data_IF_509112276370
#
_entry.id   IF_509112276370
#
_cell.length_a   1.000
_cell.length_b   1.000
_cell.length_c   1.000
_cell.angle_alpha   90.00
_cell.angle_beta   90.00
_cell.angle_gamma   90.00
#
_symmetry.space_group_name_H-M   'P 1'
#
loop_
_entity.id
_entity.type
_entity.pdbx_description
1 polymer ?
#
# COMPACT_ATOMS: atom_id res chain seq x y z
N UNK A 1 3.65 -16.48 2.23
CA UNK A 1 4.68 -17.72 2.87
C UNK A 1 3.81 -19.17 2.99
N UNK A 2 2.84 -19.01 3.57
CA UNK A 2 1.44 -20.09 3.92
C UNK A 2 1.45 -20.76 2.73
N UNK A 3 0.57 -19.94 1.44
CA UNK A 3 0.29 -20.24 0.30
C UNK A 3 1.66 -21.40 -0.14
N UNK A 4 3.09 -21.15 -0.33
CA UNK A 4 4.23 -21.75 -0.44
C UNK A 4 4.59 -23.06 -0.03
N UNK A 5 4.28 -22.79 1.26
CA UNK A 5 3.97 -24.09 2.25
C UNK A 5 3.06 -25.07 1.71
N UNK A 6 1.88 -24.50 1.87
CA UNK A 6 0.59 -25.50 1.74
C UNK A 6 1.40 -26.02 -0.18
N UNK A 7 1.22 -25.22 -1.04
CA UNK A 7 2.14 -26.11 -2.33
C UNK A 7 3.20 -26.62 -2.49
N UNK A 8 3.63 -26.90 -1.06
CA UNK A 8 5.02 -28.53 -1.01
C UNK A 8 3.80 -29.68 -0.21
N UNK A 9 2.95 -29.56 -0.02
CA UNK A 9 2.07 -30.55 0.45
C UNK A 9 1.37 -31.32 -0.20
N UNK A 10 0.83 -30.43 -1.21
CA UNK A 10 -0.57 -30.50 -2.02
C UNK A 10 -0.49 -31.12 -3.88
N UNK A 11 -1.01 -32.06 -4.39
CA UNK A 11 -0.65 -32.26 -6.32
C UNK A 11 -1.76 -32.61 -6.28
N UNK A 12 -2.42 -31.92 -7.32
CA UNK A 12 -2.20 -30.47 -7.61
C UNK A 12 -2.11 -29.38 -6.51
N UNK A 13 -1.55 -28.44 -6.45
CA UNK A 13 -2.03 -27.59 -5.69
C UNK A 13 -2.42 -26.34 -6.80
N UNK A 14 -3.60 -26.38 -6.18
CA UNK A 14 -4.82 -25.26 -6.90
C UNK A 14 -4.80 -24.13 -6.52
N UNK A 15 -4.47 -23.09 -7.39
CA UNK A 15 -5.03 -21.66 -7.02
C UNK A 15 -6.11 -20.77 -7.90
N UNK A 16 -6.58 -20.21 -7.05
CA UNK A 16 -7.58 -19.44 -7.94
C UNK A 16 -7.64 -17.82 -7.63
N UNK A 17 -7.27 -17.05 -8.88
CA UNK A 17 -7.19 -16.07 -8.76
C UNK A 17 -8.57 -15.29 -9.52
N UNK A 18 -9.26 -14.60 -8.76
CA UNK A 18 -10.53 -13.74 -8.54
C UNK A 18 -10.45 -12.49 -9.07
N UNK A 19 -10.39 -12.25 -10.68
CA UNK A 19 -10.69 -10.91 -11.33
C UNK A 19 -9.40 -10.83 -12.64
N UNK A 20 -9.83 -10.73 -13.90
CA UNK A 20 -9.54 -10.68 -14.69
C UNK A 20 -8.42 -8.89 -15.38
N UNK A 21 -8.81 -8.37 -14.48
CA UNK A 21 -8.42 -7.45 -14.68
C UNK A 21 -6.82 -6.73 -14.46
N UNK A 22 -6.01 -5.99 -14.65
CA UNK A 22 -4.02 -5.90 -14.86
C UNK A 22 -3.74 -6.51 -14.07
N UNK A 23 -4.00 -5.92 -12.71
CA UNK A 23 -3.72 -6.82 -11.64
C UNK A 23 -3.76 -8.13 -11.50
N UNK A 24 -5.01 -8.68 -11.00
CA UNK A 24 -4.90 -10.06 -11.51
C UNK A 24 -4.46 -10.77 -12.88
N UNK A 25 -4.52 -10.29 -13.83
CA UNK A 25 -3.22 -10.72 -14.86
C UNK A 25 -1.95 -11.15 -14.28
N UNK A 26 -1.33 -10.19 -13.73
CA UNK A 26 -0.29 -9.81 -13.44
C UNK A 26 0.18 -10.97 -12.41
N UNK A 27 -0.48 -11.08 -11.14
CA UNK A 27 -0.56 -11.87 -9.85
C UNK A 27 -0.85 -13.06 -10.45
N UNK A 28 -1.93 -13.53 -11.63
CA UNK A 28 -1.81 -15.17 -12.52
C UNK A 28 -0.47 -15.72 -12.69
N UNK A 29 -0.12 -14.30 -13.64
CA UNK A 29 1.51 -15.00 -14.08
C UNK A 29 2.50 -14.94 -13.00
N UNK A 30 2.73 -14.03 -11.85
CA UNK A 30 3.72 -14.19 -11.23
C UNK A 30 3.77 -15.67 -10.40
N UNK A 31 2.70 -15.66 -9.85
CA UNK A 31 2.06 -16.84 -9.37
C UNK A 31 2.67 -18.36 -9.93
N UNK A 32 2.22 -18.19 -11.15
CA UNK A 32 2.53 -19.60 -11.96
C UNK A 32 4.30 -19.33 -12.40
N UNK A 33 4.52 -18.78 -12.12
CA UNK A 33 6.21 -18.56 -12.24
C UNK A 33 6.74 -18.54 -11.07
N UNK A 34 6.06 -18.52 -10.27
CA UNK A 34 6.93 -18.79 -8.93
C UNK A 34 6.81 -20.14 -8.26
N UNK A 35 5.57 -20.27 -8.57
CA UNK A 35 5.07 -21.94 -8.29
C UNK A 35 5.63 -23.40 -8.87
N UNK A 36 5.97 -22.58 -10.21
CA UNK A 36 7.12 -23.56 -11.17
C UNK A 36 8.54 -23.71 -10.61
N UNK A 37 9.12 -22.63 -9.67
CA UNK A 37 10.13 -22.72 -9.18
C UNK A 37 10.87 -23.42 -7.90
N UNK A 38 9.51 -23.99 -6.98
CA UNK A 38 9.27 -24.67 -6.21
C UNK A 38 9.27 -26.30 -6.47
N UNK A 39 10.37 -26.93 -5.85
CA UNK A 39 10.42 -28.71 -6.27
C UNK A 39 9.05 -29.17 -5.65
N UNK A 40 7.93 -29.38 -5.95
CA UNK A 40 6.71 -30.12 -5.48
C UNK A 40 6.09 -30.48 -6.62
N UNK A 41 4.62 -30.69 -6.18
CA UNK A 41 3.41 -30.47 -7.24
C UNK A 41 3.14 -29.91 -8.10
N UNK A 42 2.46 -30.44 -9.00
CA UNK A 42 1.69 -29.44 -10.07
C UNK A 42 1.30 -28.43 -9.58
N UNK A 43 1.21 -26.86 -9.74
CA UNK A 43 0.75 -25.99 -9.74
C UNK A 43 -0.29 -25.72 -10.81
N UNK A 44 -1.68 -26.07 -10.58
CA UNK A 44 -3.00 -25.08 -11.65
C UNK A 44 -3.12 -24.08 -11.11
N UNK A 45 -3.05 -22.88 -11.92
CA UNK A 45 -3.27 -21.47 -12.05
C UNK A 45 -4.75 -21.28 -12.23
N UNK A 46 -5.82 -20.49 -12.12
CA UNK A 46 -6.94 -20.52 -12.55
C UNK A 46 -7.84 -19.05 -12.17
N UNK A 47 -7.28 -18.13 -13.98
CA UNK A 47 -7.48 -16.89 -13.61
C UNK A 47 -9.06 -16.85 -13.49
N UNK A 48 -10.36 -16.23 -12.66
CA UNK A 48 -11.25 -16.36 -12.98
C UNK A 48 -11.89 -15.01 -13.16
N UNK A 49 -12.65 -15.03 -14.55
CA UNK A 49 -13.28 -13.09 -14.85
C UNK A 49 -14.79 -13.30 -15.27
N UNK A 50 -15.37 -12.19 -14.41
CA UNK A 50 -16.68 -12.31 -14.64
C UNK A 50 -17.40 -11.56 -16.00
N UNK A 51 -16.37 -11.02 -16.35
CA UNK A 51 -16.59 -10.95 -17.37
C UNK A 51 -16.52 -11.41 -18.85
N UNK A 52 -16.62 -10.78 -19.95
CA UNK A 52 -17.02 -11.85 -21.51
C UNK A 52 -15.25 -12.08 -21.96
N UNK A 53 -14.42 -11.55 -21.41
CA UNK A 53 -12.74 -11.43 -21.60
C UNK A 53 -11.79 -10.93 -20.88
N UNK A 54 -11.26 -10.87 -20.19
CA UNK A 54 -9.62 -10.36 -19.20
C UNK A 54 -9.32 -8.63 -20.07
N UNK A 55 -9.10 -8.49 -18.62
CA UNK A 55 -8.31 -6.84 -19.25
C UNK A 55 -9.44 -6.22 -19.80
N UNK A 56 -10.79 -6.37 -19.32
CA UNK A 56 -11.72 -5.24 -19.51
C UNK A 56 -11.10 -3.74 -19.58
N UNK A 57 -11.62 -2.98 -20.78
CA UNK A 57 -11.31 -1.56 -21.13
C UNK A 57 -10.28 -1.46 -21.89
N UNK A 58 -8.77 -2.96 -22.05
CA UNK A 58 -7.82 -2.77 -23.09
C UNK A 58 -8.03 -3.00 -24.28
N UNK A 59 -7.37 -2.81 -25.12
CA UNK A 59 -7.82 -3.18 -26.61
C UNK A 59 -7.39 -4.57 -26.33
N UNK A 60 -8.65 -5.40 -27.43
CA UNK A 60 -8.61 -7.08 -27.52
C UNK A 60 -7.11 -7.46 -28.08
N UNK A 61 -6.67 -6.84 -28.64
CA UNK A 61 -5.02 -7.19 -28.98
C UNK A 61 -4.49 -7.98 -27.52
N UNK A 62 -4.49 -7.10 -26.60
CA UNK A 62 -4.22 -7.28 -25.43
C UNK A 62 -4.69 -8.55 -24.66
N UNK A 63 -5.74 -8.57 -24.93
CA UNK A 63 -6.63 -9.95 -23.99
C UNK A 63 -5.93 -10.88 -24.62
N UNK A 64 -6.05 -11.28 -26.02
CA UNK A 64 -5.73 -12.10 -27.06
C UNK A 64 -3.95 -12.63 -26.38
N UNK A 65 -3.37 -11.99 -26.09
CA UNK A 65 -1.88 -12.16 -25.85
C UNK A 65 -1.67 -12.35 -24.39
N UNK A 66 -2.29 -12.34 -23.74
CA UNK A 66 -2.47 -12.77 -22.08
C UNK A 66 -2.96 -14.48 -22.32
N UNK A 67 -4.20 -14.51 -23.09
CA UNK A 67 -4.75 -15.46 -23.31
C UNK A 67 -3.88 -16.93 -24.05
N UNK A 68 -2.87 -16.51 -25.13
CA UNK A 68 -1.83 -17.02 -25.87
C UNK A 68 -0.90 -17.30 -24.79
N UNK A 69 -0.26 -16.26 -24.34
CA UNK A 69 0.40 -16.80 -23.00
C UNK A 69 0.54 -17.40 -21.44
N UNK A 70 -0.93 -17.12 -21.42
CA UNK A 70 -1.38 -18.18 -20.23
C UNK A 70 -1.64 -19.78 -20.97
N UNK A 71 -1.78 -19.98 -21.83
CA UNK A 71 -1.83 -21.24 -22.48
C UNK A 71 -0.46 -21.98 -22.38
N UNK A 72 0.61 -21.24 -22.96
CA UNK A 72 2.36 -21.67 -22.72
C UNK A 72 2.87 -21.93 -21.18
N UNK A 73 1.58 -21.45 -20.16
CA UNK A 73 1.89 -21.38 -18.54
C UNK A 73 1.54 -21.99 -17.80
N UNK A 74 0.65 -23.10 -18.43
CA UNK A 74 -0.16 -23.78 -17.32
C UNK A 74 -1.58 -22.87 -16.64
N UNK A 75 -1.63 -21.97 -17.07
CA UNK A 75 -2.44 -20.85 -16.82
C UNK A 75 -3.99 -21.03 -17.38
N UNK A 76 -5.13 -21.47 -16.38
CA UNK A 76 -6.46 -21.74 -17.03
C UNK A 76 -7.28 -20.36 -16.73
N UNK A 77 -7.91 -19.94 -18.21
CA UNK A 77 -8.26 -18.42 -17.85
C UNK A 77 -9.70 -19.08 -17.87
N UNK A 78 -10.69 -18.30 -17.31
CA UNK A 78 -12.04 -18.80 -17.63
C UNK A 78 -12.77 -17.03 -17.34
N UNK A 79 -13.36 -16.79 -18.52
CA UNK A 79 -14.43 -15.76 -18.60
C UNK A 79 -15.89 -15.96 -18.26
N UNK A 80 -16.85 -15.29 -18.15
CA UNK A 80 -18.27 -15.10 -18.14
C UNK A 80 -18.32 -16.22 -16.31
N UNK A 81 -17.50 -16.13 -15.56
CA UNK A 81 -17.38 -16.42 -14.04
C UNK A 81 -17.34 -16.00 -12.93
N UNK A 82 -18.79 -15.47 -12.54
CA UNK A 82 -19.00 -14.89 -11.70
C UNK A 82 -18.81 -15.63 -10.69
N UNK A 83 -18.10 -15.34 -9.32
CA UNK A 83 -17.97 -15.79 -7.96
C UNK A 83 -18.61 -15.38 -7.23
N UNK A 84 -19.64 -15.91 -6.63
CA UNK A 84 -20.67 -16.01 -5.95
C UNK A 84 -20.44 -16.05 -4.09
N UNK A 85 -19.36 -16.90 -4.36
CA UNK A 85 -19.29 -17.46 -2.42
C UNK A 85 -17.54 -18.29 -2.81
N UNK A 86 -16.64 -18.14 -1.72
CA UNK A 86 -15.27 -18.63 -1.03
C UNK A 86 -15.83 -19.61 -0.25
N UNK A 87 -15.37 -20.31 -0.13
CA UNK A 87 -14.90 -21.46 1.40
C UNK A 87 -13.44 -21.77 1.01
N UNK A 88 -13.02 -22.61 2.41
CA UNK A 88 -11.93 -23.15 2.93
C UNK A 88 -10.86 -23.77 1.63
N UNK A 89 -12.06 -24.65 0.56
CA UNK A 89 -11.30 -25.60 -0.15
C UNK A 89 -12.24 -25.20 -2.04
N UNK A 90 -12.85 -23.79 -1.85
CA UNK A 90 -13.26 -23.83 -3.00
C UNK A 90 -13.66 -21.92 -3.60
N UNK A 91 -14.05 -22.35 -4.95
CA UNK A 91 -14.69 -21.14 -5.12
C UNK A 91 -15.96 -21.44 -5.47
N UNK A 92 -17.14 -20.77 -5.71
CA UNK A 92 -18.92 -21.03 -6.39
C UNK A 92 -19.10 -19.93 -7.20
N UNK A 93 -19.60 -20.52 -8.03
CA UNK A 93 -19.88 -19.91 -9.31
C UNK A 93 -21.46 -19.55 -9.71
N UNK A 94 -21.34 -18.19 -9.88
CA UNK A 94 -23.30 -17.90 -10.43
C UNK A 94 -23.77 -19.07 -11.00
N UNK A 95 -25.10 -19.89 -10.41
CA UNK A 95 -25.21 -21.54 -11.28
C UNK A 95 -24.77 -22.05 -10.10
N UNK A 96 -23.90 -22.28 -9.47
CA UNK A 96 -23.83 -23.40 -8.21
C UNK A 96 -22.76 -24.58 -8.72
N UNK A 97 -21.94 -23.72 -10.05
CA UNK A 97 -20.90 -24.64 -9.88
C UNK A 97 -19.86 -24.40 -9.09
N UNK A 98 -19.13 -25.68 -8.60
CA UNK A 98 -17.99 -25.09 -7.72
C UNK A 98 -16.39 -25.47 -8.73
N UNK A 99 -15.70 -24.63 -8.42
CA UNK A 99 -14.22 -24.93 -8.81
C UNK A 99 -13.36 -24.63 -6.87
N UNK A 100 -12.87 -26.32 -7.30
CA UNK A 100 -11.68 -26.35 -6.63
C UNK A 100 -10.30 -25.56 -6.63
N UNK A 101 -9.90 -25.01 -4.88
CA UNK A 101 -9.21 -24.35 -4.72
C UNK A 101 -8.29 -24.76 -3.16
N UNK A 102 -7.29 -25.06 -3.15
CA UNK A 102 -6.44 -24.86 -2.16
C UNK A 102 -6.11 -23.30 -1.43
N UNK A 103 -6.10 -21.95 -2.61
CA UNK A 103 -5.46 -20.94 -2.15
C UNK A 103 -6.32 -19.92 -3.33
N UNK A 104 -7.20 -19.02 -2.71
CA UNK A 104 -7.82 -18.47 -3.51
C UNK A 104 -7.19 -16.81 -3.21
N UNK A 105 -6.63 -15.94 -3.92
CA UNK A 105 -6.24 -14.71 -4.46
C UNK A 105 -7.36 -13.82 -5.20
N UNK A 106 -8.04 -12.98 -4.20
CA UNK A 106 -8.61 -11.82 -4.58
C UNK A 106 -8.37 -10.76 -4.99
N UNK A 107 -8.25 -10.33 -6.19
CA UNK A 107 -8.27 -9.50 -7.15
C UNK A 107 -9.20 -8.46 -7.75
N UNK A 108 -10.20 -8.75 -7.57
CA UNK A 108 -11.63 -7.51 -8.26
C UNK A 108 -11.27 -6.29 -8.13
N UNK A 109 -11.97 -5.81 -8.85
CA UNK A 109 -11.88 -4.26 -9.09
C UNK A 109 -12.45 -3.42 -8.01
N UNK A 110 -11.96 -2.36 -7.72
CA UNK A 110 -12.00 -1.37 -6.46
C UNK A 110 -13.51 -1.77 -6.01
N UNK A 111 -13.58 -1.60 -4.53
CA UNK A 111 -14.87 -1.24 -4.39
C UNK A 111 -14.38 0.00 -3.40
N UNK A 112 -15.99 0.70 -3.26
CA UNK A 112 -15.44 1.55 -2.42
C UNK A 112 -16.15 1.47 -0.72
N UNK A 113 -15.17 1.59 0.12
CA UNK A 113 -15.48 1.87 1.56
C UNK A 113 -16.67 2.29 1.87
N UNK A 114 -17.44 2.30 3.09
CA UNK A 114 -18.51 3.17 3.62
C UNK A 114 -18.55 4.44 4.19
N UNK A 115 -16.90 5.02 4.18
CA UNK A 115 -16.40 6.01 4.41
C UNK A 115 -17.06 7.58 4.14
N UNK A 116 -17.61 6.96 3.01
CA UNK A 116 -18.94 8.85 2.88
C UNK A 116 -20.19 8.62 3.36
N UNK A 117 -20.68 7.20 3.66
CA UNK A 117 -21.59 7.42 3.81
C UNK A 117 -22.48 7.97 5.46
N UNK A 118 -23.38 9.29 5.34
CA UNK A 118 -23.39 9.98 6.43
C UNK A 118 -22.57 10.99 6.42
N UNK A 119 -21.70 10.89 5.68
CA UNK A 119 -20.85 12.47 5.54
C UNK A 119 -21.19 13.58 4.98
N UNK A 120 -22.09 13.44 4.27
CA UNK A 120 -22.57 14.65 3.60
C UNK A 120 -21.77 14.95 2.20
N UNK A 121 -20.56 13.70 1.62
CA UNK A 121 -20.20 13.93 0.89
C UNK A 121 -21.15 13.00 -0.39
N UNK A 122 -21.47 13.79 -1.49
CA UNK A 122 -22.22 13.46 -2.79
C UNK A 122 -21.05 11.84 -3.32
N UNK A 123 -21.60 10.49 -3.72
CA UNK A 123 -21.42 9.82 -3.98
C UNK A 123 -21.67 9.79 -5.28
N UNK A 124 -21.32 8.43 -6.22
CA UNK A 124 -22.00 7.58 -7.46
C UNK A 124 -22.76 6.21 -6.68
N UNK A 125 -23.28 6.23 -7.91
CA UNK A 125 -23.91 4.32 -7.20
C UNK A 125 -23.38 3.11 -6.78
N UNK A 126 -22.13 3.09 -6.97
CA UNK A 126 -20.86 2.61 -6.02
C UNK A 126 -20.15 2.95 -5.21
N UNK A 127 -20.78 4.04 -4.38
CA UNK A 127 -20.16 5.29 -3.13
C UNK A 127 -18.18 5.58 -3.17
N UNK A 128 -18.19 6.19 -4.86
CA UNK A 128 -17.37 6.87 -4.62
C UNK A 128 -17.82 8.03 -4.33
N UNK A 129 -16.77 9.12 -4.06
CA UNK A 129 -16.77 10.23 -3.75
C UNK A 129 -17.14 11.05 -5.20
N UNK A 130 -18.01 11.76 -5.36
CA UNK A 130 -18.42 12.49 -7.09
C UNK A 130 -17.45 13.85 -6.95
N UNK A 131 -16.38 14.05 -7.60
CA UNK A 131 -16.02 14.93 -8.18
C UNK A 131 -15.56 15.88 -9.62
N UNK A 132 -15.08 17.51 -9.01
CA UNK A 132 -15.19 18.10 -9.97
C UNK A 132 -13.55 17.90 -10.68
N UNK A 133 -13.85 19.04 -11.61
CA UNK A 133 -12.02 19.14 -12.46
C UNK A 133 -11.11 19.56 -11.45
N UNK A 134 -11.63 20.50 -10.61
CA UNK A 134 -11.10 20.90 -9.20
C UNK A 134 -10.27 19.46 -8.32
N UNK A 135 -10.57 18.60 -8.56
CA UNK A 135 -10.94 17.51 -7.41
C UNK A 135 -11.36 17.68 -6.29
N UNK A 136 -12.13 19.12 -5.91
CA UNK A 136 -12.89 19.14 -4.85
C UNK A 136 -14.16 18.17 -5.11
N UNK A 137 -15.01 17.60 -4.13
CA UNK A 137 -15.98 17.15 -3.92
C UNK A 137 -17.10 18.22 -4.55
N UNK A 138 -18.21 17.42 -5.48
CA UNK A 138 -19.15 18.26 -5.47
C UNK A 138 -20.26 18.77 -4.78
N UNK A 139 -20.12 18.27 -3.81
CA UNK A 139 -21.23 18.61 -2.33
C UNK A 139 -20.33 19.59 -1.44
N UNK A 140 -19.05 19.65 -1.03
CA UNK A 140 -18.17 20.40 -0.23
C UNK A 140 -17.09 20.75 -0.95
N UNK A 141 -16.74 22.63 -0.74
CA UNK A 141 -15.75 22.98 -1.86
C UNK A 141 -14.21 22.59 -0.59
N UNK A 142 -14.02 22.51 0.28
CA UNK A 142 -13.35 22.06 1.73
C UNK A 142 -13.19 20.93 1.49
N UNK A 143 -13.50 19.21 0.43
CA UNK A 143 -13.22 18.22 0.74
C UNK A 143 -12.90 17.96 -0.45
N UNK A 144 -11.67 17.62 -0.57
CA UNK A 144 -10.80 16.89 -2.09
C UNK A 144 -10.45 15.55 -2.32
N UNK A 145 -10.48 14.94 -3.27
CA UNK A 145 -10.90 13.36 -3.60
C UNK A 145 -9.93 12.95 -4.72
N UNK A 146 -9.12 11.77 -4.43
CA UNK A 146 -8.19 12.16 -5.79
C UNK A 146 -8.31 10.30 -5.69
N UNK A 147 -7.40 9.71 -6.71
CA UNK A 147 -7.43 8.56 -6.93
C UNK A 147 -8.67 7.19 -6.87
N UNK A 148 -8.55 6.27 -6.53
CA UNK A 148 -9.68 5.23 -6.43
C UNK A 148 -10.51 5.11 -5.64
N UNK A 149 -10.31 6.31 -4.70
CA UNK A 149 -11.93 6.91 -3.83
C UNK A 149 -13.02 7.81 -4.73
N UNK A 150 -12.21 8.86 -5.54
CA UNK A 150 -13.21 9.66 -6.54
C UNK A 150 -13.56 8.99 -7.56
N UNK A 151 -14.98 9.41 -8.00
CA UNK A 151 -15.66 9.56 -8.85
C UNK A 151 -15.97 10.83 -10.08
N UNK A 152 -14.94 10.78 -11.05
CA UNK A 152 -14.55 11.95 -12.43
C UNK A 152 -16.41 12.43 -12.57
N UNK A 153 -16.75 13.15 -12.61
CA UNK A 153 -18.12 13.53 -12.94
C UNK A 153 -17.75 14.48 -14.21
N UNK A 154 -16.81 15.02 -14.56
CA UNK A 154 -16.78 16.29 -15.76
C UNK A 154 -16.56 15.15 -17.28
N UNK A 155 -16.72 13.88 -17.08
CA UNK A 155 -17.16 12.97 -18.44
C UNK A 155 -17.05 11.82 -18.47
N UNK A 156 -16.28 10.61 -19.07
CA UNK A 156 -16.74 9.18 -18.77
C UNK A 156 -15.99 9.11 -17.71
N UNK A 157 -16.52 7.39 -16.62
CA UNK A 157 -16.06 7.26 -16.06
C UNK A 157 -14.53 6.93 -15.99
N UNK A 158 -13.37 7.36 -15.06
CA UNK A 158 -12.04 6.98 -15.51
C UNK A 158 -11.76 5.29 -14.31
N UNK A 159 -11.01 4.94 -15.33
CA UNK A 159 -10.66 3.63 -14.83
C UNK A 159 -10.22 3.58 -13.44
N UNK A 160 -10.41 2.44 -12.59
CA UNK A 160 -9.39 2.83 -10.73
C UNK A 160 -8.05 2.16 -11.36
N UNK A 161 -7.04 3.36 -11.50
CA UNK A 161 -5.59 2.80 -12.11
C UNK A 161 -4.60 4.20 -11.45
N UNK A 162 -3.96 3.08 -10.60
CA UNK A 162 -2.66 4.15 -9.99
C UNK A 162 -2.17 5.95 -10.57
N UNK A 163 -1.81 4.98 -12.26
CA UNK A 163 -2.15 6.33 -13.27
C UNK A 163 -2.23 7.26 -13.45
N UNK A 164 -4.21 7.16 -12.97
CA UNK A 164 -4.38 8.47 -12.32
C UNK A 164 -4.23 9.19 -11.67
N UNK A 165 -4.61 8.35 -10.24
CA UNK A 165 -3.91 9.02 -8.61
C UNK A 165 -2.86 9.67 -8.83
N UNK A 166 -1.49 8.66 -9.45
CA UNK A 166 -0.07 9.83 -9.60
C UNK A 166 -0.28 10.98 -9.93
N UNK A 167 -0.88 11.26 -11.19
CA UNK A 167 -0.99 12.62 -12.60
C UNK A 167 -1.94 13.86 -11.16
N UNK A 168 -3.11 13.11 -10.44
CA UNK A 168 -4.15 13.93 -10.07
C UNK A 168 -3.33 14.55 -8.91
N UNK A 169 -2.23 13.72 -8.17
CA UNK A 169 -1.62 14.15 -7.02
C UNK A 169 -0.68 15.26 -6.71
N UNK A 170 -0.11 15.96 -8.17
CA UNK A 170 0.73 17.24 -8.46
C UNK A 170 -1.13 18.36 -8.52
N UNK A 171 -1.72 18.25 -9.06
CA UNK A 171 -3.21 19.06 -9.16
C UNK A 171 -3.92 19.07 -7.61
N UNK A 172 -4.11 18.03 -6.77
CA UNK A 172 -4.30 18.00 -5.49
C UNK A 172 -3.28 18.76 -4.50
N UNK A 173 -2.15 18.92 -4.96
CA UNK A 173 -1.15 19.66 -4.22
C UNK A 173 -1.75 21.24 -3.80
N UNK A 174 -1.15 21.26 -4.99
CA UNK A 174 -1.68 22.89 -5.75
C UNK A 174 -2.77 23.03 -4.85
N UNK A 175 -3.93 22.82 -5.04
CA UNK A 175 -4.95 23.01 -4.69
C UNK A 175 -5.45 23.02 -3.22
N UNK A 176 -5.01 22.08 -2.70
CA UNK A 176 -5.16 21.99 -1.27
C UNK A 176 -3.93 23.35 -0.75
N UNK A 177 -3.10 23.50 -1.22
CA UNK A 177 -2.31 25.00 -0.81
C UNK A 177 -2.78 26.29 -1.09
N UNK A 178 -3.57 26.36 -2.25
CA UNK A 178 -4.22 27.32 -2.99
C UNK A 178 -5.57 27.57 -1.78
N UNK A 179 -5.93 26.52 -1.69
CA UNK A 179 -7.61 26.36 -0.42
C UNK A 179 -6.92 27.31 1.11
N UNK A 180 -5.62 26.25 1.31
CA UNK A 180 -5.65 27.13 2.63
C UNK A 180 -5.14 28.51 2.99
N UNK A 181 -4.64 29.37 1.48
CA UNK A 181 -3.89 30.54 1.86
C UNK A 181 -4.68 31.18 1.13
N UNK A 182 -6.11 30.86 0.95
CA UNK A 182 -7.17 31.59 0.35
C UNK A 182 -6.75 32.63 -0.71
N UNK A 183 -5.89 32.38 -1.40
CA UNK A 183 -5.20 33.13 -2.55
C UNK A 183 -4.75 32.84 -3.67
N UNK A 184 -5.15 31.87 -3.99
CA UNK A 184 -4.57 30.64 -5.10
C UNK A 184 -6.31 30.68 -6.07
N UNK A 185 -5.88 30.21 -7.65
CA UNK A 185 -6.49 29.80 -8.60
C UNK A 185 -6.74 28.24 -8.86
N UNK A 186 -7.44 27.63 -8.31
CA UNK A 186 -7.39 25.95 -8.41
C UNK A 186 -7.20 25.83 -10.00
N UNK A 187 -6.39 24.29 -10.22
CA UNK A 187 -6.13 24.28 -11.38
C UNK A 187 -6.96 22.81 -11.41
N UNK A 188 -7.22 22.74 -12.76
CA UNK A 188 -8.30 21.45 -12.90
C UNK A 188 -7.39 20.29 -13.66
N UNK A 189 -7.77 19.06 -13.44
CA UNK A 189 -7.05 18.21 -13.78
C UNK A 189 -7.86 17.57 -15.53
N UNK A 190 -7.23 17.44 -16.29
CA UNK A 190 -7.04 16.88 -17.71
C UNK A 190 -6.77 15.49 -17.55
N UNK A 191 -7.88 14.59 -17.41
CA UNK A 191 -7.39 13.15 -17.54
C UNK A 191 -7.09 12.63 -19.36
N UNK A 192 -5.88 12.05 -19.22
CA UNK A 192 -5.16 11.42 -20.52
C UNK A 192 -6.46 10.44 -21.25
N UNK A 193 -6.54 10.49 -22.65
CA UNK A 193 -7.38 9.84 -23.05
C UNK A 193 -6.96 8.32 -23.35
N UNK A 194 -5.62 7.94 -22.89
CA UNK A 194 -5.00 6.41 -23.24
C UNK A 194 -3.41 6.65 -22.19
N UNK A 195 -3.37 6.00 -21.95
CA UNK A 195 -1.65 5.48 -20.94
C UNK A 195 -0.85 4.24 -21.33
N UNK A 196 0.34 4.05 -21.51
CA UNK A 196 1.15 2.88 -21.64
C UNK A 196 0.28 2.06 -19.95
N UNK A 197 0.39 0.53 -21.08
CA UNK A 197 0.29 -0.40 -19.77
C UNK A 197 0.95 -1.46 -19.51
N UNK A 198 1.94 -2.12 -19.07
CA UNK A 198 2.82 -2.41 -19.31
C UNK A 198 2.65 -4.29 -18.01
N UNK A 199 2.28 -5.10 -18.37
CA UNK A 199 2.34 -6.46 -17.79
C UNK A 199 2.85 -7.50 -17.50
N UNK A 200 3.66 -7.18 -16.60
CA UNK A 200 4.37 -8.50 -16.08
C UNK A 200 4.31 -9.89 -16.13
N UNK A 201 4.55 -10.90 -17.25
CA UNK A 201 4.60 -12.21 -17.14
C UNK A 201 5.01 -12.99 -16.30
N UNK A 202 5.71 -12.45 -15.38
CA UNK A 202 7.02 -13.22 -13.91
C UNK A 202 7.68 -14.15 -14.60
N UNK A 203 8.71 -14.02 -15.85
CA UNK A 203 9.58 -14.96 -16.31
C UNK A 203 10.35 -14.31 -17.49
N UNK A 204 10.63 -12.73 -16.76
CA UNK A 204 11.38 -12.20 -17.87
C UNK A 204 10.74 -10.97 -18.83
N UNK A 205 9.14 -11.59 -19.10
CA UNK A 205 8.95 -11.13 -20.32
C UNK A 205 7.46 -9.52 -19.74
N UNK A 206 7.06 -9.15 -20.75
CA UNK A 206 6.04 -8.19 -20.36
C UNK A 206 4.99 -7.92 -21.54
N UNK A 207 3.63 -7.84 -21.37
CA UNK A 207 2.60 -7.87 -22.59
C UNK A 207 3.02 -5.82 -22.45
N UNK A 208 3.30 -5.09 -23.46
CA UNK A 208 3.33 -3.52 -23.65
C UNK A 208 2.25 -3.02 -24.35
N UNK A 209 0.94 -2.25 -23.77
CA UNK A 209 0.01 -2.14 -24.77
C UNK A 209 -0.29 -0.35 -24.47
N UNK A 210 -0.05 0.44 -25.60
CA UNK A 210 -0.54 1.97 -25.70
C UNK A 210 -1.45 1.97 -27.11
N UNK A 211 -2.40 2.76 -27.31
CA UNK A 211 -3.83 2.66 -28.34
C UNK A 211 -4.03 1.17 -28.70
N UNK A 212 -3.67 1.01 -29.84
CA UNK A 212 -4.19 -0.36 -30.30
C UNK A 212 -2.81 -1.01 -30.36
N UNK A 213 -1.50 -0.30 -30.15
CA UNK A 213 -0.47 -1.62 -30.59
C UNK A 213 -0.18 -2.03 -29.40
N UNK A 214 0.01 -3.91 -29.46
CA UNK A 214 0.14 -4.84 -28.83
C UNK A 214 1.92 -4.74 -28.64
N UNK A 215 2.93 -5.20 -27.93
CA UNK A 215 4.12 -5.70 -28.19
C UNK A 215 4.12 -6.65 -26.84
N UNK A 216 4.99 -8.02 -27.17
CA UNK A 216 5.38 -8.57 -26.20
C UNK A 216 6.94 -9.04 -26.10
N UNK A 217 7.55 -9.08 -25.07
CA UNK A 217 8.89 -9.89 -24.65
C UNK A 217 9.70 -9.12 -23.63
N UNK A 218 11.31 -9.88 -23.66
CA UNK A 218 11.98 -8.84 -22.29
C UNK A 218 12.64 -7.68 -22.56
N UNK A 219 12.20 -7.07 -24.32
CA UNK A 219 12.60 -5.53 -24.36
C UNK A 219 11.56 -4.49 -24.00
N UNK A 220 9.93 -5.10 -23.56
CA UNK A 220 8.71 -4.61 -23.37
C UNK A 220 8.96 -5.05 -21.32
N UNK A 221 9.39 -5.82 -21.01
CA UNK A 221 9.77 -6.33 -19.56
C UNK A 221 11.02 -5.13 -19.34
N UNK A 222 12.28 -4.87 -19.53
CA UNK A 222 13.11 -3.91 -19.66
C UNK A 222 12.50 -2.88 -19.67
N UNK A 223 11.90 -2.12 -20.67
CA UNK A 223 11.07 -0.91 -20.25
C UNK A 223 10.35 -1.14 -19.29
N UNK A 224 9.68 -2.03 -18.74
CA UNK A 224 8.66 -1.89 -17.48
C UNK A 224 9.89 -1.43 -16.39
N UNK A 225 10.47 -2.17 -16.32
CA UNK A 225 11.45 -2.46 -15.04
C UNK A 225 12.31 -1.05 -14.74
N UNK A 226 12.95 -0.53 -16.03
CA UNK A 226 13.16 0.80 -15.77
C UNK A 226 12.39 1.66 -15.63
N UNK A 227 11.24 1.89 -16.13
CA UNK A 227 9.97 3.09 -16.06
C UNK A 227 9.42 2.94 -14.33
N UNK A 228 10.12 1.28 -13.66
CA UNK A 228 8.94 1.48 -12.44
C UNK A 228 10.28 1.69 -11.17
N UNK A 229 11.60 1.22 -11.43
CA UNK A 229 12.91 1.94 -10.87
C UNK A 229 13.03 3.28 -11.00
N UNK A 230 12.62 4.12 -12.10
CA UNK A 230 12.72 5.48 -12.01
C UNK A 230 11.56 6.10 -11.51
N UNK A 231 10.52 5.64 -11.47
CA UNK A 231 9.25 6.07 -10.65
C UNK A 231 9.74 5.89 -8.74
N UNK A 232 10.33 4.29 -8.61
CA UNK A 232 10.50 4.63 -7.03
C UNK A 232 11.78 5.48 -6.54
N UNK A 233 12.84 5.23 -7.25
CA UNK A 233 13.56 6.84 -7.29
C UNK A 233 13.13 7.74 -6.86
N UNK A 234 12.18 8.34 -7.17
CA UNK A 234 11.85 9.84 -6.74
C UNK A 234 10.56 9.68 -5.00
N UNK A 235 10.82 8.23 -4.90
CA UNK A 235 10.21 8.53 -3.12
C UNK A 235 11.56 7.55 -2.83
N UNK A 236 12.43 7.93 -2.93
CA UNK A 236 14.13 7.45 -2.02
C UNK A 236 14.53 8.74 -1.59
N UNK A 237 14.59 8.63 -0.18
CA UNK A 237 15.04 9.59 0.65
C UNK A 237 16.09 9.84 0.88
N UNK A 238 16.75 8.90 0.53
CA UNK A 238 18.40 8.22 1.03
C UNK A 238 18.93 8.82 -0.83
N UNK A 239 19.83 9.62 -0.74
CA UNK A 239 20.34 9.59 -2.03
C UNK A 239 20.92 8.46 -2.77
N UNK A 240 21.88 8.33 -4.12
CA UNK A 240 23.20 7.46 -4.40
C UNK A 240 23.54 7.05 -3.53
N UNK A 241 24.36 7.88 -2.78
CA UNK A 241 25.74 7.71 -2.24
C UNK A 241 25.28 7.14 -0.54
N UNK A 242 24.12 7.47 -0.23
CA UNK A 242 23.67 7.06 0.61
C UNK A 242 22.57 5.83 0.99
N UNK A 243 22.20 5.44 -0.52
CA UNK A 243 22.56 3.96 -0.46
C UNK A 243 23.29 2.91 -0.31
N UNK A 244 23.00 2.63 0.53
CA UNK A 244 22.91 1.11 1.19
C UNK A 244 22.48 0.38 0.42
N UNK A 245 22.59 0.10 -0.53
CA UNK A 245 22.44 -0.67 -1.88
C UNK A 245 22.25 -2.39 -1.09
N UNK A 246 21.23 -1.78 0.37
CA UNK A 246 20.34 -3.34 0.83
C UNK A 246 19.80 -3.79 -0.36
N UNK A 247 20.39 -4.79 -0.07
CA UNK A 247 19.44 -6.00 -1.65
C UNK A 247 18.05 -6.03 -1.12
N UNK A 248 17.29 -5.05 -0.81
CA UNK A 248 16.29 -5.63 -0.93
C UNK A 248 15.54 -6.33 -1.94
N UNK A 249 16.40 -7.03 -2.89
CA UNK A 249 16.05 -7.80 -3.75
C UNK A 249 16.40 -9.52 -3.18
N UNK A 250 17.15 -9.62 -2.27
CA UNK A 250 17.10 -10.80 -1.26
C UNK A 250 15.90 -11.09 -0.45
N UNK A 251 15.12 -11.69 -1.55
CA UNK A 251 14.12 -12.54 -0.44
C UNK A 251 14.67 -12.75 0.99
N UNK A 252 14.00 -12.35 2.05
CA UNK A 252 13.83 -13.00 3.27
C UNK A 252 14.54 -14.56 3.21
N UNK A 253 15.21 -15.10 3.95
CA UNK A 253 15.29 -16.33 3.76
C UNK A 253 13.97 -17.41 4.23
N UNK A 254 13.32 -18.11 3.80
CA UNK A 254 12.43 -19.12 4.53
C UNK A 254 13.22 -19.45 5.81
N UNK A 255 12.21 -18.85 6.63
CA UNK A 255 11.99 -18.70 8.17
C UNK A 255 12.51 -17.32 8.42
N UNK A 256 13.13 -16.45 7.95
CA UNK A 256 13.00 -15.39 8.54
C UNK A 256 11.37 -14.40 8.46
N UNK A 257 10.97 -14.44 9.83
CA UNK A 257 9.69 -13.76 10.01
C UNK A 257 10.29 -12.15 10.22
N UNK A 258 9.42 -11.52 9.72
CA UNK A 258 9.68 -10.25 9.93
C UNK A 258 9.92 -9.28 11.45
N UNK A 259 10.47 -9.59 11.76
CA UNK A 259 11.04 -9.26 13.35
C UNK A 259 10.15 -8.11 14.17
N UNK A 260 9.89 -7.52 12.89
CA UNK A 260 8.85 -5.75 13.36
C UNK A 260 8.00 -5.78 11.90
N UNK A 261 6.37 -5.77 12.75
CA UNK A 261 5.84 -5.04 11.91
C UNK A 261 5.38 -4.05 11.88
N UNK A 262 6.54 -2.98 12.14
CA UNK A 262 6.22 -1.61 12.64
C UNK A 262 4.37 -1.22 12.75
N UNK A 263 4.07 0.18 12.27
CA UNK A 263 2.77 0.50 12.24
C UNK A 263 1.41 -0.86 12.09
N UNK A 264 1.94 -1.93 11.38
CA UNK A 264 1.20 -2.67 10.85
C UNK A 264 1.40 -3.74 11.79
N UNK A 265 2.06 -3.85 12.71
CA UNK A 265 2.12 -4.73 14.39
C UNK A 265 1.19 -4.05 15.31
N UNK A 266 0.48 -3.09 15.17
CA UNK A 266 -0.43 -2.49 15.95
C UNK A 266 -1.31 -3.51 16.46
N UNK A 267 -1.86 -3.69 18.02
CA UNK A 267 -2.98 -4.49 17.99
C UNK A 267 -4.29 -3.53 17.74
N UNK A 268 -5.46 -4.59 17.17
CA UNK A 268 -6.38 -4.31 16.38
C UNK A 268 -6.97 -3.64 16.69
N UNK A 269 -8.37 -2.68 16.29
CA UNK A 269 -8.85 -2.05 17.38
C UNK A 269 -10.10 -2.61 18.60
N UNK A 270 -10.70 -3.45 17.75
CA UNK A 270 -11.09 -4.46 19.05
C UNK A 270 -10.64 -5.26 20.23
N UNK A 271 -9.18 -5.63 19.81
CA UNK A 271 -8.91 -6.60 20.91
C UNK A 271 -8.60 -5.17 22.06
N UNK A 272 -7.76 -4.04 21.48
CA UNK A 272 -7.33 -2.96 22.12
C UNK A 272 -8.29 -2.41 23.29
N UNK A 273 -9.90 -1.96 22.52
CA UNK A 273 -11.33 -1.57 22.93
C UNK A 273 -11.45 -2.48 24.22
N UNK A 274 -11.83 -3.55 24.14
CA UNK A 274 -12.17 -4.51 25.06
C UNK A 274 -10.88 -4.51 26.38
N UNK A 275 -9.25 -4.13 26.34
CA UNK A 275 -8.46 -4.49 26.60
C UNK A 275 -8.68 -3.14 27.63
N UNK A 276 -8.72 -1.50 27.13
CA UNK A 276 -9.12 -0.60 27.53
C UNK A 276 -10.35 -1.07 28.53
N UNK A 277 -11.59 -1.00 28.49
CA UNK A 277 -13.02 -1.55 29.03
C UNK A 277 -12.21 -2.01 30.30
N UNK A 278 -11.60 -3.60 30.11
CA UNK A 278 -11.04 -3.88 31.18
C UNK A 278 -9.99 -3.39 32.43
N UNK A 279 -9.52 -1.95 31.77
CA UNK A 279 -9.10 -1.27 32.45
C UNK A 279 -9.37 -0.38 33.65
N UNK A 280 -10.33 -0.05 33.05
CA UNK A 280 -11.26 1.25 33.55
C UNK A 280 -10.51 2.44 33.37
N UNK A 281 -10.51 2.69 32.30
CA UNK A 281 -9.62 4.33 31.84
C UNK A 281 -10.59 4.96 32.91
N UNK A 282 -9.76 5.98 33.91
CA UNK A 282 -10.20 6.99 34.61
C UNK A 282 -9.87 8.32 34.03
N UNK A 283 -10.87 9.04 33.62
CA UNK A 283 -10.73 10.70 32.85
C UNK A 283 -10.20 11.57 33.85
N UNK A 284 -9.19 12.22 33.35
CA UNK A 284 -8.40 13.59 34.18
C UNK A 284 -9.28 14.57 33.09
N UNK A 285 -9.74 15.89 33.87
CA UNK A 285 -10.60 16.65 33.00
C UNK A 285 -9.49 17.33 32.10
N UNK A 286 -8.16 17.56 32.38
CA UNK A 286 -6.75 17.68 31.24
C UNK A 286 -6.75 16.98 30.31
N UNK A 287 -7.42 15.73 30.39
CA UNK A 287 -7.19 14.96 29.43
C UNK A 287 -8.23 15.16 27.74
N UNK A 288 -7.07 16.27 26.61
CA UNK A 288 -8.00 16.31 25.72
C UNK A 288 -8.35 15.20 24.98
N UNK A 289 -7.15 14.28 24.76
CA UNK A 289 -6.90 13.05 23.97
C UNK A 289 -6.10 12.58 24.40
N UNK A 290 -6.61 10.89 25.02
CA UNK A 290 -6.12 10.06 25.40
C UNK A 290 -7.05 8.92 25.34
N UNK A 291 -6.83 7.67 26.15
CA UNK A 291 -7.56 6.16 26.69
C UNK A 291 -8.60 6.13 26.18
N UNK A 292 -9.41 7.07 26.36
CA UNK A 292 -11.17 6.98 26.17
C UNK A 292 -11.16 7.05 24.76
N UNK A 293 -10.43 7.80 23.88
CA UNK A 293 -10.10 7.37 22.64
C UNK A 293 -9.42 7.83 22.06
N UNK A 294 -8.56 6.25 21.92
CA UNK A 294 -7.39 5.56 21.41
C UNK A 294 -6.58 6.57 20.71
N UNK A 295 -5.68 6.80 20.60
CA UNK A 295 -4.96 7.21 19.38
C UNK A 295 -3.49 7.17 18.95
N UNK A 296 -2.79 7.50 17.96
CA UNK A 296 -1.36 7.18 18.03
C UNK A 296 -0.40 8.46 18.97
N UNK A 297 -1.41 9.53 19.24
CA UNK A 297 -1.09 10.70 20.02
C UNK A 297 -1.90 11.25 21.58
N UNK A 298 -1.55 11.32 22.32
CA UNK A 298 -1.60 11.57 23.40
C UNK A 298 -1.64 13.31 23.67
N UNK A 299 -2.85 14.23 24.33
CA UNK A 299 -2.86 15.25 24.25
C UNK A 299 -3.53 15.69 25.56
N UNK A 300 -2.42 16.71 26.70
CA UNK A 300 -3.13 17.38 27.72
C UNK A 300 -3.06 18.74 28.14
N UNK A 301 -4.34 19.38 28.78
CA UNK A 301 -4.34 20.89 28.87
C UNK A 301 -3.48 21.02 30.08
N UNK A 302 -2.67 22.51 30.27
CA UNK A 302 -1.89 22.57 31.73
C UNK A 302 -2.62 23.93 31.92
N UNK A 303 -2.11 24.02 33.36
CA UNK A 303 -2.77 25.06 34.05
C UNK A 303 -3.00 26.37 33.51
N UNK A 304 -2.01 26.62 32.57
CA UNK A 304 -2.08 27.52 32.20
C UNK A 304 -2.93 27.79 30.65
N UNK A 305 -3.93 27.04 30.36
CA UNK A 305 -4.74 26.78 29.35
C UNK A 305 -4.07 26.40 28.36
N UNK A 306 -2.83 25.82 27.85
CA UNK A 306 -2.04 25.47 26.79
C UNK A 306 -1.83 23.86 26.61
N UNK A 307 -2.05 23.58 25.00
CA UNK A 307 -2.43 22.17 24.41
C UNK A 307 -0.71 21.38 24.63
N UNK A 308 -0.93 20.28 25.67
CA UNK A 308 1.00 19.78 24.79
C UNK A 308 0.70 18.58 24.36
N UNK A 309 0.77 17.80 23.00
CA UNK A 309 0.29 16.85 22.40
C UNK A 309 1.76 16.20 22.25
N UNK A 310 1.44 14.70 22.51
CA UNK A 310 2.69 13.89 22.53
C UNK A 310 2.49 12.59 22.28
N UNK A 311 3.25 12.03 21.85
CA UNK A 311 3.61 10.79 20.74
C UNK A 311 4.20 9.72 21.29
N UNK A 312 4.51 8.27 21.37
CA UNK A 312 5.47 7.64 21.06
C UNK A 312 5.33 6.34 20.48
N UNK A 313 6.43 6.20 19.76
CA UNK A 313 6.75 4.80 18.96
C UNK A 313 7.90 4.13 18.90
N UNK A 314 7.74 2.78 18.64
CA UNK A 314 8.61 1.61 19.39
C UNK A 314 8.59 0.63 17.82
N UNK A 315 9.47 0.21 17.79
CA UNK A 315 9.91 -0.86 16.81
C UNK A 315 11.71 -1.52 16.80
N UNK A 316 11.47 -2.92 16.78
CA UNK A 316 12.74 -3.44 16.14
C UNK A 316 13.45 -3.33 14.63
N UNK A 317 14.72 -3.24 15.20
CA UNK A 317 15.47 -3.00 13.73
C UNK A 317 14.85 -3.55 12.97
N UNK A 318 14.88 -3.54 11.53
CA UNK A 318 14.20 -4.16 10.60
C UNK A 318 14.90 -4.15 9.35
N UNK A 319 16.38 -3.40 9.83
CA UNK A 319 17.22 -3.43 9.07
C UNK A 319 18.20 -3.52 9.76
N UNK A 320 19.70 -4.26 8.22
CA UNK A 320 21.01 -3.96 9.31
C UNK A 320 21.67 -3.02 9.18
N UNK A 321 21.33 -1.81 9.02
CA UNK A 321 21.65 -0.39 9.45
C UNK A 321 20.90 0.42 10.41
N UNK A 322 22.17 0.16 11.43
CA UNK A 322 21.73 1.28 12.76
C UNK A 322 21.18 2.68 12.42
N UNK A 323 21.73 3.33 11.49
CA UNK A 323 21.71 4.64 11.02
C UNK A 323 20.24 4.79 10.63
N UNK A 324 20.00 4.18 9.50
CA UNK A 324 18.51 3.87 8.64
C UNK A 324 17.20 3.37 9.54
N UNK A 325 17.56 2.62 10.87
CA UNK A 325 16.85 2.26 11.78
C UNK A 325 16.23 3.84 12.62
N UNK A 326 17.17 4.45 13.24
CA UNK A 326 17.53 5.35 13.66
C UNK A 326 16.50 6.44 13.23
N UNK A 327 16.91 7.01 12.11
CA UNK A 327 16.47 7.95 11.11
C UNK A 327 14.94 7.44 10.48
N UNK A 328 14.39 6.11 10.56
CA UNK A 328 13.39 5.94 10.05
C UNK A 328 12.41 6.02 11.15
N UNK A 329 12.69 5.58 12.15
CA UNK A 329 12.17 5.75 13.75
C UNK A 329 11.82 7.40 14.24
N UNK A 330 12.60 8.32 14.06
CA UNK A 330 12.46 9.26 14.34
C UNK A 330 11.50 10.20 13.61
N UNK A 331 11.30 10.05 11.46
CA UNK A 331 10.50 10.59 10.85
C UNK A 331 8.98 10.06 11.26
N UNK A 332 9.11 8.48 11.83
CA UNK A 332 7.82 7.92 12.30
C UNK A 332 7.35 8.61 13.21
N UNK A 333 7.47 8.48 14.13
CA UNK A 333 7.07 9.31 15.80
C UNK A 333 6.56 11.05 15.32
N UNK A 334 7.54 11.40 14.73
CA UNK A 334 6.77 12.80 14.39
C UNK A 334 6.03 12.75 13.25
N UNK A 335 5.71 11.75 12.59
CA UNK A 335 4.48 11.82 11.39
C UNK A 335 3.03 11.35 12.13
N UNK A 336 3.03 11.36 13.25
CA UNK A 336 2.11 10.99 14.10
C UNK A 336 1.21 12.70 14.62
N UNK A 337 2.37 13.46 15.33
CA UNK A 337 1.71 14.94 15.61
C UNK A 337 2.03 15.60 14.37
N UNK A 338 2.60 15.60 13.27
CA UNK A 338 1.99 16.12 12.07
C UNK A 338 0.38 15.62 11.28
N UNK A 339 0.42 14.48 11.52
CA UNK A 339 -1.07 14.13 11.33
C UNK A 339 -2.39 14.84 12.35
N UNK A 340 -1.83 15.45 13.43
CA UNK A 340 -2.55 16.19 14.21
C UNK A 340 -2.42 17.30 13.71
N UNK A 341 -2.08 17.96 12.98
CA UNK A 341 -1.71 19.72 12.52
C UNK A 341 -0.52 20.44 13.82
N UNK A 342 0.07 19.40 14.20
CA UNK A 342 1.11 19.98 15.74
C UNK A 342 2.30 19.69 15.51
N UNK A 343 3.12 20.96 15.30
CA UNK A 343 4.78 20.77 15.03
C UNK A 343 5.17 20.18 16.31
N UNK A 344 5.76 19.13 16.10
CA UNK A 344 6.88 19.13 16.94
C UNK A 344 7.91 19.52 17.37
N UNK A 345 8.73 19.46 18.40
CA UNK A 345 9.43 20.42 19.05
C UNK A 345 10.60 20.03 19.91
N UNK A 346 10.25 18.74 20.56
CA UNK A 346 11.44 18.26 21.60
C UNK A 346 10.85 16.69 21.24
N UNK A 347 12.11 16.01 21.06
CA UNK A 347 12.04 14.50 21.01
C UNK A 347 12.75 13.62 22.31
N UNK A 348 12.14 12.69 22.63
CA UNK A 348 13.52 11.70 23.61
C UNK A 348 13.72 10.63 22.73
N UNK A 349 14.38 9.72 22.86
CA UNK A 349 15.29 8.52 22.27
C UNK A 349 15.37 7.60 23.51
N UNK A 350 14.10 6.51 23.15
CA UNK A 350 14.54 5.07 24.03
C UNK A 350 15.36 3.94 22.85
N UNK A 351 16.64 3.47 23.40
CA UNK A 351 17.20 2.61 22.11
C UNK A 351 17.45 1.77 23.11
N UNK A 352 16.87 0.26 22.43
CA UNK A 352 18.06 -1.06 23.49
C UNK A 352 18.92 -1.61 22.62
N UNK A 353 20.19 -1.93 22.83
CA UNK A 353 21.70 -2.03 22.39
C UNK A 353 21.56 -3.53 22.38
N UNK A 354 21.50 -5.04 21.46
CA UNK A 354 21.92 -6.24 22.18
C UNK A 354 22.62 -6.71 22.95
N UNK A 355 22.63 -7.53 23.93
CA UNK A 355 23.76 -7.83 24.65
C UNK A 355 24.65 -8.48 24.06
N UNK A 356 25.84 -8.96 24.61
CA UNK A 356 26.83 -9.79 23.74
C UNK A 356 27.61 -9.19 23.17
N UNK A 357 27.67 -8.09 22.78
CA UNK A 357 28.57 -7.55 22.23
C UNK A 357 29.46 -6.65 22.97
N UNK A 358 31.16 -5.73 21.85
CA UNK A 358 31.98 -5.75 22.65
C UNK A 358 31.32 -3.99 23.27
N UNK A 359 32.02 -3.25 23.66
CA UNK A 359 31.89 -1.88 24.33
C UNK A 359 31.66 -1.18 22.76
N UNK A 360 32.86 -1.43 22.25
CA UNK A 360 33.16 -0.37 20.99
C UNK A 360 32.03 -0.92 20.20
N UNK A 361 31.36 -1.96 20.05
CA UNK A 361 30.66 -2.03 19.18
C UNK A 361 29.08 -1.49 19.04
N UNK A 362 28.70 -1.94 20.80
CA UNK A 362 27.91 -0.76 21.05
C UNK A 362 27.73 -0.17 21.28
N UNK A 363 28.95 0.92 21.64
CA UNK A 363 29.19 2.75 21.12
C UNK A 363 28.48 2.49 19.26
N UNK A 364 29.40 2.07 18.90
CA UNK A 364 29.23 2.56 17.27
C UNK A 364 28.21 1.96 16.93
N UNK A 365 27.31 1.11 17.69
CA UNK A 365 25.49 0.38 17.21
C UNK A 365 24.91 1.77 17.57
N UNK A 366 24.96 2.41 19.14
CA UNK A 366 24.09 3.48 19.63
C UNK A 366 24.39 4.67 18.67
N UNK A 367 25.73 4.91 18.73
CA UNK A 367 26.11 6.52 17.92
C UNK A 367 25.52 6.52 16.15
N UNK A 368 25.43 4.95 15.95
CA UNK A 368 24.82 5.56 14.40
C UNK A 368 23.25 5.79 14.63
N UNK A 369 22.43 5.06 15.20
CA UNK A 369 20.74 4.93 15.83
C UNK A 369 20.68 6.32 16.20
N UNK A 370 21.48 6.93 16.74
CA UNK A 370 21.29 8.26 17.14
C UNK A 370 21.45 9.28 16.35
N UNK A 371 22.67 8.77 15.41
CA UNK A 371 22.89 10.05 14.44
C UNK A 371 21.92 9.71 13.36
N UNK A 372 21.31 9.03 13.09
CA UNK A 372 20.05 8.32 11.97
C UNK A 372 18.67 9.51 12.41
N UNK A 373 18.79 9.35 13.77
CA UNK A 373 17.43 10.11 14.29
C UNK A 373 17.43 11.16 14.42
N UNK A 374 18.73 11.83 14.83
CA UNK A 374 19.02 13.36 14.81
C UNK A 374 19.03 13.95 13.62
N UNK A 375 19.58 12.83 12.41
CA UNK A 375 19.63 13.33 11.12
C UNK A 375 17.85 13.32 10.45
N UNK A 376 16.96 12.65 10.86
CA UNK A 376 15.71 12.63 10.95
C UNK A 376 14.27 13.93 11.04
N UNK A 377 15.18 14.13 12.46
CA UNK A 377 14.67 14.89 13.42
C UNK A 377 14.83 17.05 13.48
N UNK A 378 16.17 17.09 12.72
CA UNK A 378 16.79 17.88 12.47
C UNK A 378 16.30 18.42 10.82
N UNK A 379 15.54 17.81 9.68
CA UNK A 379 15.17 18.21 8.97
C UNK A 379 13.60 19.17 9.24
N UNK A 380 12.97 18.21 10.23
CA UNK A 380 11.29 18.99 10.38
C UNK A 380 11.91 20.48 11.98
N UNK A 381 13.25 20.30 12.16
CA UNK A 381 13.33 21.65 13.40
C UNK A 381 13.41 21.35 14.58
N UNK A 382 13.57 19.87 15.00
CA UNK A 382 13.03 19.26 16.24
C UNK A 382 14.29 18.62 16.86
N UNK A 383 14.41 19.29 18.34
CA UNK A 383 15.85 19.03 19.05
C UNK A 383 15.73 17.38 19.68
N UNK A 384 16.39 16.80 19.70
CA UNK A 384 16.87 15.85 20.66
C UNK A 384 16.71 16.25 21.86
N UNK A 385 16.43 15.91 22.91
CA UNK A 385 16.79 16.68 24.43
C UNK A 385 16.98 15.47 25.43
N UNK A 386 17.12 14.35 25.19
CA UNK A 386 16.96 13.28 26.07
C UNK A 386 16.83 12.06 25.93
N UNK A 387 17.08 10.88 26.16
CA UNK A 387 16.58 9.45 26.21
C UNK A 387 17.12 8.54 26.97
N UNK A 388 17.03 7.14 26.85
CA UNK A 388 17.32 6.11 27.81
C UNK A 388 17.91 5.10 26.60
#
# INVERSE_FOLDING_TARGET
DDVLAAARSRDPFRVAVVGGGAGGVEVAFALAARLRRIDGPRADVRLLESGPRVLPGYAASAARRVERAAAGRAITIRCGAVVTRIDGEAVYLAGGERVAADAVVWVAGAAALPLFAGSGIETDDRGFARIRPTLQSVSRDDVFAAGDCAAWTAGPALAKAGVYAVREGPVLAHNLLARTRGDGRLRAYRPQRDFLSLLNLGDGTAIGTKWSLTLEGRAVWALKDWIDRRFVRRFQVLGPDDAVTADFARSPMPGDDMLCGGCAAKVGETPLARALERLGVTSDPAVVLGLAQPDDAAAVETERGEIVAATIDGFRAFADDPYLVGRVAAVNAVSDLWAKGVAPRFALAQVTVPDGQTAAAQEEMLYQVMAGARAGLDADGVTLVGGH
#
